data_IF_914088484544
#
_entry.id   IF_914088484544
#
_cell.length_a   1.000
_cell.length_b   1.000
_cell.length_c   1.000
_cell.angle_alpha   90.00
_cell.angle_beta   90.00
_cell.angle_gamma   90.00
#
_symmetry.space_group_name_H-M   'P 1'
#
loop_
_entity.id
_entity.type
_entity.pdbx_description
1 polymer ?
#
# COMPACT_ATOMS: atom_id res chain seq x y z
N UNK A 1 21.58 -6.14 5.52
CA UNK A 1 21.70 -6.47 6.89
C UNK A 1 19.75 -6.31 7.37
N UNK A 2 19.75 -7.84 7.34
CA UNK A 2 18.26 -8.14 8.40
C UNK A 2 18.71 -7.99 9.82
N UNK A 3 18.29 -7.35 9.95
CA UNK A 3 17.61 -7.21 11.21
C UNK A 3 16.74 -8.43 11.87
N UNK A 4 16.79 -8.94 12.78
CA UNK A 4 16.03 -10.29 12.85
C UNK A 4 15.16 -9.37 13.95
N UNK A 5 13.99 -9.29 13.67
CA UNK A 5 12.79 -8.28 14.83
C UNK A 5 12.43 -8.99 15.88
N UNK A 6 13.29 -10.12 16.21
CA UNK A 6 12.48 -11.19 17.28
C UNK A 6 12.55 -10.51 18.72
N UNK A 7 13.05 -9.18 18.95
CA UNK A 7 12.77 -8.72 20.36
C UNK A 7 12.07 -7.60 20.16
N UNK A 8 10.67 -7.15 19.69
CA UNK A 8 10.03 -5.83 19.47
C UNK A 8 8.90 -6.45 20.65
N UNK A 9 8.67 -6.39 21.53
CA UNK A 9 7.40 -6.64 22.43
C UNK A 9 6.22 -6.06 22.28
N UNK A 10 5.16 -6.34 21.12
CA UNK A 10 4.60 -5.65 20.37
C UNK A 10 3.11 -6.30 21.42
N UNK A 11 1.73 -4.96 21.37
CA UNK A 11 0.85 -5.74 22.12
C UNK A 11 0.32 -6.41 21.19
N UNK A 12 0.23 -7.81 21.57
CA UNK A 12 -0.67 -8.85 20.70
C UNK A 12 -1.55 -8.23 19.94
N UNK A 13 -3.04 -7.45 20.57
CA UNK A 13 -3.75 -7.29 20.32
C UNK A 13 -3.38 -6.18 18.79
N UNK A 14 -2.69 -5.47 19.02
CA UNK A 14 -2.04 -4.95 17.57
C UNK A 14 -2.13 -5.02 16.60
N UNK A 15 -0.84 -6.02 16.92
CA UNK A 15 -0.61 -7.02 15.76
C UNK A 15 -1.73 -7.69 15.08
N UNK A 16 -2.91 -8.53 15.86
CA UNK A 16 -4.09 -9.20 15.19
C UNK A 16 -4.56 -8.18 14.58
N UNK A 17 -4.83 -6.83 15.20
CA UNK A 17 -5.80 -5.59 13.97
C UNK A 17 -4.89 -5.82 12.81
N UNK A 18 -3.56 -5.68 13.12
CA UNK A 18 -2.70 -5.60 11.51
C UNK A 18 -2.87 -6.40 10.61
N UNK A 19 -2.09 -7.88 11.08
CA UNK A 19 -2.91 -9.27 10.26
C UNK A 19 -4.15 -9.20 9.69
N UNK A 20 -5.14 -8.90 10.11
CA UNK A 20 -6.77 -9.44 9.50
C UNK A 20 -6.90 -8.31 8.84
N UNK A 21 -6.47 -6.60 8.91
CA UNK A 21 -6.36 -6.02 7.99
C UNK A 21 -5.89 -6.47 6.44
N UNK A 22 -4.17 -6.91 6.60
CA UNK A 22 -3.76 -7.40 5.36
C UNK A 22 -4.21 -8.58 4.94
N UNK A 23 -4.82 -9.21 5.62
CA UNK A 23 -5.83 -10.45 5.31
C UNK A 23 -7.15 -9.97 4.52
N UNK A 24 -7.84 -9.03 5.04
CA UNK A 24 -9.32 -8.27 4.25
C UNK A 24 -8.24 -7.88 3.04
N UNK A 25 -7.52 -6.96 3.15
CA UNK A 25 -6.88 -6.22 2.09
C UNK A 25 -6.46 -7.13 0.53
N UNK A 26 -5.84 -8.21 1.04
CA UNK A 26 -5.57 -9.58 -0.28
C UNK A 26 -6.83 -9.75 -0.62
N UNK A 27 -7.69 -10.34 0.42
CA UNK A 27 -9.20 -10.37 0.00
C UNK A 27 -9.67 -10.15 -0.86
N UNK A 28 -9.90 -8.53 -0.64
CA UNK A 28 -10.74 -8.00 -1.28
C UNK A 28 -10.42 -7.61 -3.29
N UNK A 29 -8.66 -7.29 -2.98
CA UNK A 29 -8.22 -6.75 -4.03
C UNK A 29 -8.34 -8.02 -5.15
N UNK A 30 -8.00 -9.31 -4.76
CA UNK A 30 -8.13 -10.36 -5.36
C UNK A 30 -9.32 -10.05 -6.12
N UNK A 31 -10.65 -10.78 -5.40
CA UNK A 31 -12.03 -10.86 -5.44
C UNK A 31 -12.11 -9.49 -6.67
N UNK A 32 -12.13 -8.31 -6.72
CA UNK A 32 -12.15 -7.30 -7.51
C UNK A 32 -11.49 -7.36 -8.39
N UNK A 33 -10.15 -7.57 -8.67
CA UNK A 33 -8.85 -7.17 -9.99
C UNK A 33 -9.15 -8.89 -10.76
N UNK A 34 -9.13 -10.04 -9.84
CA UNK A 34 -8.56 -10.78 -10.57
C UNK A 34 -9.28 -11.95 -10.73
N UNK A 35 -10.83 -12.50 -10.68
CA UNK A 35 -12.06 -12.80 -10.95
C UNK A 35 -12.29 -12.84 -12.01
N UNK A 36 -11.79 -11.96 -13.32
CA UNK A 36 -11.60 -11.85 -14.68
C UNK A 36 -10.61 -12.56 -15.44
N UNK A 37 -9.61 -12.53 -14.81
CA UNK A 37 -8.08 -12.85 -15.26
C UNK A 37 -7.74 -13.85 -15.51
N UNK A 38 -8.26 -15.48 -14.57
CA UNK A 38 -8.15 -15.91 -14.61
C UNK A 38 -7.02 -16.36 -13.97
N UNK A 39 -6.74 -17.81 -13.39
CA UNK A 39 -5.86 -18.83 -12.35
C UNK A 39 -4.71 -18.17 -12.88
N UNK A 40 -3.90 -17.24 -13.13
CA UNK A 40 -2.47 -16.64 -13.46
C UNK A 40 -1.50 -15.76 -12.18
N UNK A 41 -2.49 -16.05 -11.22
CA UNK A 41 -1.95 -14.92 -10.16
C UNK A 41 -2.30 -15.43 -9.12
N UNK A 42 -0.69 -16.12 -8.26
CA UNK A 42 -0.62 -16.81 -6.91
C UNK A 42 0.05 -15.37 -5.85
N UNK A 43 -0.15 -15.86 -4.65
CA UNK A 43 -0.05 -15.11 -3.51
C UNK A 43 1.04 -15.29 -2.75
N UNK A 44 2.36 -14.51 -1.96
CA UNK A 44 3.40 -15.34 -1.72
C UNK A 44 3.31 -15.49 -0.23
N UNK A 45 3.92 -17.10 -0.34
CA UNK A 45 3.36 -17.35 1.08
C UNK A 45 4.31 -16.78 2.43
N UNK A 46 3.00 -17.08 3.10
CA UNK A 46 3.04 -16.28 4.23
C UNK A 46 2.96 -14.51 4.22
N UNK A 47 2.60 -14.20 3.26
CA UNK A 47 2.53 -12.38 2.92
C UNK A 47 2.13 -12.09 3.85
N UNK A 48 1.01 -12.05 4.31
CA UNK A 48 0.64 -11.52 5.46
C UNK A 48 1.39 -11.23 6.75
N UNK A 49 1.62 -12.48 7.06
CA UNK A 49 2.60 -12.67 8.67
C UNK A 49 3.80 -11.64 8.14
N UNK A 50 4.62 -11.59 6.89
CA UNK A 50 6.09 -11.28 6.24
C UNK A 50 5.59 -9.92 6.37
N UNK A 51 4.50 -8.78 6.06
CA UNK A 51 3.86 -7.64 5.55
C UNK A 51 3.70 -7.16 6.99
N UNK A 52 3.00 -8.15 8.05
CA UNK A 52 2.86 -7.33 9.48
C UNK A 52 4.18 -7.36 10.48
N UNK A 53 5.01 -8.36 9.98
CA UNK A 53 6.21 -8.27 10.76
C UNK A 53 7.33 -6.59 9.88
N UNK A 54 6.93 -6.85 9.16
CA UNK A 54 7.68 -5.62 8.33
C UNK A 54 7.26 -4.19 8.38
N UNK A 55 5.60 -4.69 8.93
CA UNK A 55 5.29 -3.42 9.44
C UNK A 55 5.54 -3.05 10.78
N UNK A 56 5.29 -3.68 11.27
CA UNK A 56 5.84 -3.15 12.69
C UNK A 56 7.60 -3.11 13.28
N UNK A 57 8.15 -4.52 12.58
CA UNK A 57 9.72 -3.85 12.63
C UNK A 57 10.10 -2.55 11.84
N UNK A 58 9.25 -1.65 11.56
CA UNK A 58 10.18 -0.61 10.33
C UNK A 58 9.30 1.14 11.71
N UNK A 59 8.19 0.27 11.94
CA UNK A 59 7.66 1.22 12.60
C UNK A 59 7.82 1.31 13.53
N UNK A 60 8.43 0.33 14.64
CA UNK A 60 9.29 0.83 15.68
C UNK A 60 10.88 0.68 15.78
N UNK A 61 11.50 0.25 14.84
CA UNK A 61 12.98 0.77 14.60
C UNK A 61 12.85 2.12 13.84
N UNK A 62 12.00 2.50 12.99
CA UNK A 62 12.80 3.86 12.45
C UNK A 62 11.56 4.80 12.44
N UNK A 63 10.40 4.78 12.70
CA UNK A 63 9.13 6.05 13.00
C UNK A 63 9.06 6.12 14.71
N UNK A 64 8.75 5.15 14.99
CA UNK A 64 8.15 5.71 16.82
C UNK A 64 9.67 6.63 17.86
N UNK A 65 10.51 6.04 16.95
CA UNK A 65 11.84 6.99 17.75
C UNK A 65 11.66 8.32 17.50
N UNK A 66 11.09 8.86 16.12
CA UNK A 66 10.97 9.88 15.65
C UNK A 66 10.03 10.80 15.56
N UNK A 67 8.67 10.37 16.42
CA UNK A 67 7.33 10.43 16.44
C UNK A 67 7.46 10.66 18.41
N UNK A 68 7.29 11.23 19.06
CA UNK A 68 7.48 11.31 20.79
C UNK A 68 5.89 11.23 21.01
N UNK A 69 5.11 11.33 20.09
CA UNK A 69 3.69 11.06 20.77
C UNK A 69 3.18 10.25 19.94
N UNK A 70 1.59 10.08 19.20
CA UNK A 70 0.97 9.25 18.35
C UNK A 70 1.48 9.31 16.61
N UNK A 71 1.62 8.08 16.61
CA UNK A 71 2.43 8.24 14.99
C UNK A 71 0.58 8.05 14.41
N UNK A 72 0.48 9.34 13.34
CA UNK A 72 -0.57 9.38 12.48
C UNK A 72 -0.72 8.50 11.30
N UNK A 73 -1.89 8.76 11.24
CA UNK A 73 -2.34 6.91 9.88
C UNK A 73 -1.41 6.94 8.48
N UNK A 74 -1.00 8.09 8.35
CA UNK A 74 -0.47 8.68 6.78
C UNK A 74 0.52 7.80 7.20
N UNK A 75 1.63 8.01 8.20
CA UNK A 75 2.93 7.47 8.28
C UNK A 75 2.49 5.92 8.41
N UNK A 76 1.78 4.97 9.00
CA UNK A 76 1.50 4.12 8.89
C UNK A 76 0.85 3.31 8.05
N UNK A 77 0.23 4.10 6.89
CA UNK A 77 -0.20 4.09 5.40
C UNK A 77 0.96 3.73 4.42
N UNK A 78 1.81 4.72 4.85
CA UNK A 78 3.42 4.53 4.12
C UNK A 78 3.82 4.06 4.30
N UNK A 79 3.99 3.00 5.66
CA UNK A 79 4.68 1.84 5.91
C UNK A 79 3.84 0.82 5.12
N UNK A 80 2.92 0.72 5.34
CA UNK A 80 1.93 -0.58 4.65
C UNK A 80 2.25 -0.79 3.11
N UNK A 81 2.45 0.34 2.24
CA UNK A 81 2.67 0.44 0.57
C UNK A 81 4.33 0.09 0.65
N UNK A 82 4.89 0.45 1.78
CA UNK A 82 6.35 -0.04 1.66
C UNK A 82 6.71 -1.41 1.85
N UNK A 83 5.83 -1.78 3.04
CA UNK A 83 5.77 -3.43 3.31
C UNK A 83 5.12 -4.63 1.93
N UNK A 84 4.24 -3.71 1.29
CA UNK A 84 3.35 -4.57 -0.03
C UNK A 84 4.85 -4.35 -0.85
N UNK A 85 5.41 -3.20 -1.53
CA UNK A 85 6.19 -3.45 -2.08
C UNK A 85 7.34 -3.92 -2.09
N UNK A 86 8.01 -4.47 -0.65
CA UNK A 86 9.09 -5.09 -0.08
C UNK A 86 8.69 -6.52 -0.23
N UNK A 87 7.60 -6.73 0.14
CA UNK A 87 7.72 -8.19 -0.16
C UNK A 87 7.07 -9.29 -1.75
N UNK A 88 6.51 -7.90 -2.35
CA UNK A 88 6.03 -8.15 -3.67
C UNK A 88 5.06 -9.33 -3.91
N UNK A 89 3.61 -9.14 -2.82
CA UNK A 89 2.54 -9.98 -2.42
C UNK A 89 2.01 -10.96 -3.55
N UNK A 90 1.90 -10.48 -4.67
CA UNK A 90 1.25 -10.85 -5.79
C UNK A 90 2.44 -11.56 -6.56
N UNK A 91 2.03 -12.80 -7.21
CA UNK A 91 3.25 -13.21 -8.43
C UNK A 91 2.57 -13.43 -9.53
N UNK A 92 2.95 -13.43 -10.31
CA UNK A 92 2.74 -14.07 -12.07
C UNK A 92 2.98 -15.40 -12.45
N UNK A 93 1.81 -16.89 -12.27
CA UNK A 93 2.38 -18.13 -12.70
C UNK A 93 3.30 -18.40 -13.64
N UNK A 94 2.72 -17.48 -14.84
CA UNK A 94 3.22 -17.99 -16.16
C UNK A 94 4.74 -17.00 -16.71
N UNK A 95 5.03 -15.52 -16.34
CA UNK A 95 5.69 -15.24 -16.88
C UNK A 95 6.88 -14.43 -16.12
N UNK A 96 8.11 -14.76 -17.05
CA UNK A 96 9.51 -13.93 -16.74
C UNK A 96 9.17 -12.30 -16.47
N UNK A 97 7.99 -11.60 -16.63
CA UNK A 97 7.91 -10.49 -17.00
C UNK A 97 7.44 -9.92 -15.46
N UNK A 98 8.97 -9.35 -14.78
CA UNK A 98 9.35 -8.83 -13.92
C UNK A 98 8.60 -7.68 -13.60
N UNK A 99 7.98 -7.04 -15.34
CA UNK A 99 6.93 -5.62 -14.58
C UNK A 99 5.65 -5.48 -14.31
N UNK A 100 5.00 -6.40 -14.52
CA UNK A 100 3.59 -6.74 -14.72
C UNK A 100 3.50 -7.35 -12.90
N UNK A 101 4.27 -8.23 -12.63
CA UNK A 101 4.53 -8.60 -11.42
C UNK A 101 4.25 -7.03 -10.11
N UNK A 102 5.57 -6.28 -10.86
CA UNK A 102 5.62 -5.29 -9.99
C UNK A 102 4.61 -3.89 -9.96
N UNK A 103 3.67 -4.47 -11.30
CA UNK A 103 2.90 -3.35 -11.44
C UNK A 103 1.35 -3.76 -10.48
N UNK A 104 1.30 -4.53 -10.41
CA UNK A 104 0.31 -5.50 -9.92
C UNK A 104 0.51 -5.46 -8.23
N UNK A 105 1.25 -5.47 -7.76
CA UNK A 105 1.90 -5.00 -6.15
C UNK A 105 2.09 -3.36 -6.07
N UNK A 106 2.73 -2.44 -7.10
CA UNK A 106 2.27 -1.19 -6.81
C UNK A 106 0.64 -0.75 -6.50
N UNK A 107 -0.04 -1.10 -7.34
CA UNK A 107 -1.47 -1.05 -7.04
C UNK A 107 -2.11 -1.87 -6.17
N UNK A 108 -1.61 -2.93 -5.75
CA UNK A 108 -2.22 -3.40 -3.92
C UNK A 108 -1.75 -2.47 -3.21
N UNK A 109 -0.10 -1.88 -3.25
CA UNK A 109 0.52 -1.35 -2.75
C UNK A 109 -0.56 0.27 -2.08
N UNK A 110 -0.94 0.74 -3.27
CA UNK A 110 -1.58 1.83 -3.43
C UNK A 110 -3.01 1.78 -2.82
N UNK A 111 -3.54 0.26 -2.85
CA UNK A 111 -4.78 -0.04 -2.43
C UNK A 111 -5.09 -0.08 -0.65
N UNK A 112 -3.82 -0.43 -0.35
CA UNK A 112 -3.37 -1.13 1.45
C UNK A 112 -3.37 0.37 1.69
N UNK A 113 -2.84 1.32 1.71
CA UNK A 113 -2.42 2.51 1.87
C UNK A 113 -3.98 3.68 1.92
N UNK A 114 -4.51 3.32 1.03
CA UNK A 114 -5.75 4.28 1.26
C UNK A 114 -7.04 3.40 1.64
N UNK A 115 -6.99 1.97 2.07
CA UNK A 115 -8.25 0.94 3.22
C UNK A 115 -7.69 1.65 4.72
N UNK A 116 -5.97 1.87 4.55
CA UNK A 116 -5.53 2.38 6.03
C UNK A 116 -5.88 4.03 6.31
N UNK A 117 -6.22 4.62 5.24
CA UNK A 117 -6.62 5.89 5.30
C UNK A 117 -8.15 6.53 5.86
N UNK A 118 -8.71 5.37 5.47
CA UNK A 118 -10.17 5.64 4.89
C UNK A 118 -10.74 4.69 6.21
N UNK A 119 -10.15 3.75 6.46
CA UNK A 119 -10.55 2.85 7.51
C UNK A 119 -10.86 1.17 6.54
N UNK A 120 -10.35 0.15 6.60
CA UNK A 120 -10.51 -1.11 5.83
C UNK A 120 -11.64 -1.64 5.84
N UNK A 121 -12.79 -0.57 5.11
CA UNK A 121 -14.13 -0.78 4.82
C UNK A 121 -14.94 -0.71 3.28
N UNK A 122 -14.36 0.00 3.32
CA UNK A 122 -15.00 1.53 2.05
C UNK A 122 -14.67 0.56 0.74
N UNK A 123 -15.94 0.49 -0.05
CA UNK A 123 -16.29 -0.25 -1.66
C UNK A 123 -15.32 0.71 -2.67
N UNK A 124 -13.83 0.72 -2.61
CA UNK A 124 -13.08 0.82 -3.69
C UNK A 124 -13.48 1.54 -5.22
N UNK A 125 -14.79 1.01 -5.40
CA UNK A 125 -15.23 0.83 -6.66
C UNK A 125 -15.80 2.06 -7.62
N UNK A 126 -16.11 2.45 -6.01
CA UNK A 126 -16.39 3.97 -6.34
C UNK A 126 -16.00 5.04 -6.31
N UNK A 127 -14.88 4.87 -6.42
CA UNK A 127 -13.08 5.77 -5.96
C UNK A 127 -12.74 6.17 -7.61
N UNK A 128 -12.97 4.77 -8.49
CA UNK A 128 -12.67 5.74 -10.14
C UNK A 128 -13.78 6.39 -10.81
N UNK A 129 -14.95 6.73 -10.36
CA UNK A 129 -15.86 7.09 -10.72
C UNK A 129 -15.89 8.47 -10.17
N UNK A 130 -15.20 9.22 -10.94
CA UNK A 130 -15.31 11.04 -10.79
C UNK A 130 -14.40 11.73 -11.67
N UNK A 131 -15.30 12.72 -12.61
CA UNK A 131 -14.78 13.27 -13.74
C UNK A 131 -14.22 14.73 -13.32
N UNK A 132 -13.09 14.78 -13.89
CA UNK A 132 -12.45 16.43 -13.87
C UNK A 132 -12.33 17.67 -12.67
N UNK A 133 -11.16 17.10 -11.92
CA UNK A 133 -10.43 18.11 -11.52
C UNK A 133 -8.47 18.35 -12.18
N UNK A 134 -8.31 18.77 -12.45
CA UNK A 134 -6.80 18.83 -12.98
C UNK A 134 -6.21 18.51 -11.96
N UNK A 135 -5.93 18.92 -11.06
CA UNK A 135 -4.86 19.91 -10.18
C UNK A 135 -4.20 18.03 -9.33
N UNK A 136 -5.97 17.06 -9.03
CA UNK A 136 -5.76 15.99 -8.34
C UNK A 136 -5.35 15.27 -9.45
N UNK A 137 -5.76 15.23 -10.26
CA UNK A 137 -5.03 14.14 -11.60
C UNK A 137 -3.57 14.43 -11.63
N UNK A 138 -3.29 15.72 -11.34
CA UNK A 138 -1.76 15.96 -11.82
C UNK A 138 -0.90 15.32 -10.65
N UNK A 139 -1.53 15.33 -9.64
CA UNK A 139 -0.75 14.87 -8.52
C UNK A 139 -1.16 13.41 -8.41
N UNK A 140 -2.20 12.97 -8.91
CA UNK A 140 -2.58 11.02 -8.86
C UNK A 140 -1.12 11.06 -10.27
N UNK A 141 -1.42 11.33 -11.28
CA UNK A 141 -0.27 11.12 -12.38
C UNK A 141 0.80 11.28 -11.89
N UNK A 142 1.96 12.41 -10.98
CA UNK A 142 3.10 12.24 -10.67
C UNK A 142 3.29 10.66 -9.64
N UNK A 143 2.34 10.67 -8.52
CA UNK A 143 2.34 9.60 -7.91
C UNK A 143 2.39 8.38 -8.48
N UNK A 144 1.65 8.23 -9.53
CA UNK A 144 1.45 7.28 -10.35
C UNK A 144 2.72 7.08 -11.18
N UNK A 145 3.59 8.37 -11.91
CA UNK A 145 5.08 8.39 -12.90
C UNK A 145 5.84 8.11 -12.02
N UNK A 146 5.95 8.27 -10.91
CA UNK A 146 7.10 7.96 -9.58
C UNK A 146 7.11 6.37 -9.37
N UNK A 147 5.82 5.90 -9.25
CA UNK A 147 5.41 4.64 -9.07
C UNK A 147 5.52 3.64 -10.66
N UNK A 148 5.22 4.07 -11.63
CA UNK A 148 6.06 3.38 -13.27
C UNK A 148 7.20 3.95 -13.16
N UNK A 149 7.96 4.66 -12.73
CA UNK A 149 9.41 4.93 -13.00
C UNK A 149 9.78 3.85 -12.35
N UNK A 150 9.51 3.77 -10.58
CA UNK A 150 10.16 2.59 -10.37
C UNK A 150 9.68 1.00 -10.61
N UNK A 151 9.12 0.87 -11.72
CA UNK A 151 8.65 -0.35 -12.65
C UNK A 151 9.83 -0.76 -13.73
N UNK A 152 10.21 0.19 -13.80
CA UNK A 152 11.69 0.68 -14.72
C UNK A 152 13.43 0.39 -13.87
N UNK A 153 13.03 0.36 -12.55
CA UNK A 153 14.45 -0.12 -12.23
C UNK A 153 14.91 -1.27 -12.17
N UNK A 154 16.09 -1.86 -12.19
CA UNK A 154 16.35 -3.21 -12.31
C UNK A 154 16.63 -4.24 -10.76
N UNK A 155 16.89 -3.24 -10.07
CA UNK A 155 16.70 -4.03 -8.63
C UNK A 155 15.50 -3.75 -7.91
N UNK A 156 14.99 -4.59 -7.05
CA UNK A 156 14.10 -4.12 -5.95
C UNK A 156 14.38 -3.02 -4.81
N UNK A 157 15.54 -3.47 -4.38
CA UNK A 157 16.03 -2.27 -3.55
C UNK A 157 16.46 -0.95 -3.98
N UNK A 158 16.23 -1.02 -5.57
CA UNK A 158 16.64 0.40 -6.14
C UNK A 158 15.33 1.49 -5.92
N UNK A 159 15.81 2.50 -5.11
CA UNK A 159 14.04 2.81 -3.88
C UNK A 159 13.18 3.98 -5.55
N UNK A 160 11.61 2.89 -5.20
CA UNK A 160 10.18 4.04 -5.76
C UNK A 160 10.68 4.73 -4.71
N UNK A 161 10.12 6.44 -5.12
CA UNK A 161 10.16 7.37 -4.14
C UNK A 161 8.49 6.86 -3.43
N UNK A 162 8.79 6.25 -2.72
CA UNK A 162 7.69 6.11 -1.38
C UNK A 162 6.83 7.48 -0.86
N UNK A 163 5.33 7.62 -0.76
CA UNK A 163 4.81 8.89 -0.50
C UNK A 163 5.05 8.58 1.21
N UNK A 164 5.88 9.50 1.12
CA UNK A 164 5.94 10.07 2.92
C UNK A 164 4.38 10.25 3.40
N UNK A 165 4.61 10.54 4.67
CA UNK A 165 2.94 10.56 5.29
C UNK A 165 2.27 11.86 4.86
N UNK A 166 3.46 13.09 4.06
CA UNK A 166 2.79 14.19 3.82
C UNK A 166 2.02 13.98 2.41
N UNK A 167 2.87 13.71 1.69
CA UNK A 167 2.43 13.18 0.19
C UNK A 167 0.72 12.42 0.09
N UNK A 168 0.95 11.26 1.33
CA UNK A 168 0.15 10.97 1.37
C UNK A 168 -1.26 11.71 2.23
N UNK A 169 -1.21 12.64 3.20
CA UNK A 169 -2.15 13.62 3.25
C UNK A 169 -2.48 14.64 2.37
N UNK A 170 -1.94 14.75 1.62
CA UNK A 170 -2.10 15.83 0.48
C UNK A 170 -2.71 15.86 -0.67
N UNK A 171 -2.45 14.27 -1.24
CA UNK A 171 -3.33 13.52 -1.81
C UNK A 171 -4.73 13.01 -1.19
N UNK A 172 -5.16 12.88 -0.20
CA UNK A 172 -5.76 12.04 0.38
C UNK A 172 -7.14 13.43 0.64
N UNK A 173 -6.24 14.95 0.79
CA UNK A 173 -6.99 16.20 1.44
C UNK A 173 -7.60 16.36 -0.14
N UNK A 174 -6.77 16.65 -1.55
CA UNK A 174 -6.98 16.83 -2.53
C UNK A 174 -7.79 15.61 -3.26
N UNK A 175 -7.99 14.17 -2.75
CA UNK A 175 -9.45 13.69 -3.42
C UNK A 175 -10.48 14.28 -2.57
N UNK A 176 -10.37 14.48 -1.11
CA UNK A 176 -11.67 14.50 -0.35
C UNK A 176 -12.32 15.61 -1.04
N UNK A 177 -11.87 16.86 -1.00
CA UNK A 177 -12.01 18.34 -1.31
C UNK A 177 -12.78 17.93 -3.52
N UNK A 178 -12.42 16.80 -3.76
CA UNK A 178 -12.95 16.66 -5.02
C UNK A 178 -14.28 16.28 -4.91
N UNK A 179 -14.43 15.48 -4.01
CA UNK A 179 -15.89 14.86 -3.99
C UNK A 179 -16.91 15.58 -3.45
N UNK A 180 -16.39 16.36 -2.09
CA UNK A 180 -17.15 17.41 -1.62
C UNK A 180 -17.81 18.74 -2.91
N UNK A 181 -16.89 18.72 -4.05
CA UNK A 181 -16.88 20.09 -4.91
C UNK A 181 -18.19 19.93 -5.89
N UNK A 182 -18.57 18.00 -5.78
CA UNK A 182 -19.30 17.20 -6.87
C UNK A 182 -20.89 17.28 -6.53
N UNK A 183 -20.78 17.70 -5.28
CA UNK A 183 -22.14 17.76 -4.12
C UNK A 183 -22.69 19.49 -4.12
N UNK A 184 -22.36 19.63 -5.31
CA UNK A 184 -23.11 21.27 -5.26
C UNK A 184 -23.51 21.56 -6.66
#
# INVERSE_FOLDING_TARGET
>A
MEKDFEDIKLPLEKVEIRLQEFKNAIKIYKTKHFNRTGNNIDVVDKAVEKMTSLHYGWLYSNVKPLVPKRINKYKMASLAELCVIKIQTFILKDLKDLKETRKINADFAFFCCLSMITGMSQDTSNFLKGSSIKRVEDIFHIVKSQRLKWLECKNIDEFPVFSNGLNLFLLFELYHLRFQAIQI
#
